data_IF_375940932749
#
_entry.id   IF_375940932749
#
_cell.length_a   1.000
_cell.length_b   1.000
_cell.length_c   1.000
_cell.angle_alpha   90.00
_cell.angle_beta   90.00
_cell.angle_gamma   90.00
#
_symmetry.space_group_name_H-M   'P 1'
#
loop_
_entity.id
_entity.type
_entity.pdbx_description
1 polymer ?
#
# COMPACT_ATOMS: atom_id res chain seq x y z
N UNK A 1 -7.02 26.26 -5.29
CA UNK A 1 -7.86 24.88 -4.17
C UNK A 1 -7.06 23.57 -4.48
N UNK A 2 -6.06 23.49 -3.75
CA UNK A 2 -5.24 22.00 -3.62
C UNK A 2 -6.27 20.77 -3.50
N UNK A 3 -7.05 20.41 -4.29
CA UNK A 3 -7.59 19.24 -5.09
C UNK A 3 -6.30 17.89 -4.50
N UNK A 4 -5.93 17.71 -3.56
CA UNK A 4 -4.57 16.79 -3.38
C UNK A 4 -5.60 15.66 -2.89
N UNK A 5 -4.67 14.44 -4.28
CA UNK A 5 -5.12 12.81 -4.73
C UNK A 5 -5.12 12.20 -2.97
N UNK A 6 -4.28 12.40 -1.73
CA UNK A 6 -4.88 12.18 -0.58
C UNK A 6 -5.91 12.40 -0.06
N UNK A 7 -6.37 13.24 -0.28
CA UNK A 7 -7.92 13.81 -0.13
C UNK A 7 -9.09 13.08 -0.54
N UNK A 8 -8.73 12.71 -1.72
CA UNK A 8 -9.97 11.81 -2.53
C UNK A 8 -9.75 10.76 -1.95
N UNK A 9 -8.31 10.05 -2.26
CA UNK A 9 -8.68 8.44 -1.17
C UNK A 9 -8.65 8.37 -0.13
N UNK A 10 -8.57 9.28 1.33
CA UNK A 10 -8.90 9.67 2.76
C UNK A 10 -10.38 9.76 2.34
N UNK A 11 -11.32 10.13 1.44
CA UNK A 11 -12.79 10.32 1.30
C UNK A 11 -13.10 9.37 0.91
N UNK A 12 -12.52 8.19 0.39
CA UNK A 12 -12.60 7.30 -0.56
C UNK A 12 -13.59 7.25 -1.78
N UNK A 13 -13.07 8.94 -2.04
CA UNK A 13 -14.01 8.87 -3.85
C UNK A 13 -12.94 8.75 -4.73
N UNK A 14 -13.36 7.16 -5.18
CA UNK A 14 -13.00 6.40 -6.16
C UNK A 14 -13.29 7.31 -8.04
N UNK A 15 -14.34 8.50 -7.84
CA UNK A 15 -14.27 9.42 -8.80
C UNK A 15 -13.27 10.41 -9.23
N UNK A 16 -12.90 11.23 -8.30
CA UNK A 16 -11.84 12.33 -7.68
C UNK A 16 -11.11 11.41 -8.00
N UNK A 17 -10.63 10.58 -7.39
CA UNK A 17 -9.35 9.31 -7.68
C UNK A 17 -9.13 9.82 -9.43
N UNK A 18 -9.90 9.11 -10.08
CA UNK A 18 -10.03 8.47 -11.51
C UNK A 18 -9.96 10.34 -11.98
N UNK A 19 -10.55 11.46 -11.92
CA UNK A 19 -10.22 12.31 -12.37
C UNK A 19 -9.17 13.13 -12.25
N UNK A 20 -8.36 12.93 -10.87
CA UNK A 20 -7.15 13.32 -11.05
C UNK A 20 -5.85 12.73 -11.64
N UNK A 21 -5.80 11.59 -11.62
CA UNK A 21 -5.10 10.60 -12.30
C UNK A 21 -5.06 10.86 -14.15
N UNK A 22 -6.64 11.69 -14.43
CA UNK A 22 -6.59 11.36 -16.22
C UNK A 22 -5.84 12.83 -16.27
N UNK A 23 -6.23 13.84 -15.62
CA UNK A 23 -5.80 15.16 -15.38
C UNK A 23 -3.85 14.99 -15.22
N UNK A 24 -3.53 14.32 -14.48
CA UNK A 24 -2.16 14.58 -14.16
C UNK A 24 -1.65 12.81 -13.95
N UNK A 25 -1.04 11.99 -14.76
CA UNK A 25 -0.96 10.44 -14.35
C UNK A 25 0.34 10.35 -13.40
N UNK A 26 1.22 11.73 -13.05
CA UNK A 26 2.23 10.95 -12.04
C UNK A 26 1.44 11.78 -10.38
N UNK A 27 0.35 11.82 -10.06
CA UNK A 27 -0.49 12.34 -9.17
C UNK A 27 -0.51 10.81 -8.35
N UNK A 28 -1.04 9.86 -8.84
CA UNK A 28 -1.06 8.15 -8.02
C UNK A 28 -0.18 7.89 -7.53
N UNK A 29 1.30 8.51 -7.81
CA UNK A 29 2.75 8.45 -6.99
C UNK A 29 3.54 9.24 -6.40
N UNK A 30 2.34 11.08 -6.35
CA UNK A 30 2.87 11.73 -5.43
C UNK A 30 2.85 11.52 -4.30
N UNK A 31 4.55 11.89 -3.70
CA UNK A 31 4.69 11.76 -2.15
C UNK A 31 4.51 12.61 -1.77
N UNK A 32 3.64 13.34 -0.68
CA UNK A 32 3.04 14.31 0.74
C UNK A 32 3.27 13.94 1.68
N UNK A 33 3.26 14.85 2.57
CA UNK A 33 2.82 14.98 4.03
C UNK A 33 1.68 15.14 4.34
N UNK A 34 1.03 14.00 5.09
CA UNK A 34 -0.50 14.39 4.98
C UNK A 34 -0.85 13.25 6.27
N UNK A 35 -1.58 13.94 6.85
CA UNK A 35 -2.24 13.74 8.56
C UNK A 35 -1.12 13.64 9.38
N UNK A 36 -0.18 14.39 9.20
CA UNK A 36 1.10 14.40 10.10
C UNK A 36 1.75 12.92 10.04
N UNK A 37 2.17 12.53 8.68
CA UNK A 37 2.95 11.52 8.35
C UNK A 37 3.71 12.40 7.01
N UNK A 38 4.81 12.20 7.27
CA UNK A 38 5.88 12.53 6.13
C UNK A 38 6.36 11.83 5.09
N UNK A 39 5.97 11.68 3.66
CA UNK A 39 6.22 11.25 2.45
C UNK A 39 5.17 10.25 2.10
N UNK A 40 3.92 10.21 2.33
CA UNK A 40 3.10 9.26 1.85
C UNK A 40 2.67 9.22 0.81
N UNK A 41 2.77 8.05 0.07
CA UNK A 41 1.88 8.15 -1.32
C UNK A 41 0.50 7.73 -0.76
N UNK A 42 -0.85 8.12 -2.25
CA UNK A 42 -1.88 7.93 -2.11
C UNK A 42 -2.46 6.26 -1.57
N UNK A 43 -1.33 5.49 -2.16
CA UNK A 43 -1.67 3.83 -1.82
C UNK A 43 -1.44 3.79 -0.18
N UNK A 44 -0.62 4.49 0.18
CA UNK A 44 -0.49 4.33 1.71
C UNK A 44 -1.71 4.81 2.43
N UNK A 45 -2.04 5.63 2.29
CA UNK A 45 -3.53 6.60 2.73
C UNK A 45 -4.82 5.30 2.54
N UNK A 46 -4.41 4.77 1.34
CA UNK A 46 -5.59 3.38 0.95
C UNK A 46 -5.54 2.56 1.57
N UNK A 47 -4.22 2.24 1.98
CA UNK A 47 -4.05 0.86 3.03
C UNK A 47 -3.86 0.70 4.26
N UNK A 48 -3.72 2.02 4.73
CA UNK A 48 -4.12 2.62 6.30
C UNK A 48 -5.10 2.72 6.61
N UNK A 49 -6.44 2.87 6.01
CA UNK A 49 -8.13 3.21 6.11
C UNK A 49 -8.42 1.29 6.05
N UNK A 50 -7.97 0.70 5.43
CA UNK A 50 -8.21 -0.67 5.30
C UNK A 50 -8.72 -0.69 3.75
N UNK A 51 -8.91 0.59 3.13
CA UNK A 51 -9.78 0.11 1.86
C UNK A 51 -9.19 -0.55 0.67
N UNK A 52 -10.21 -1.65 0.60
CA UNK A 52 -9.55 -2.51 -0.34
C UNK A 52 -9.75 -2.23 -1.94
N UNK A 53 -10.97 -1.77 -2.29
CA UNK A 53 -11.69 -1.01 -3.00
C UNK A 53 -10.34 0.27 -4.12
N UNK A 54 -10.18 0.74 -2.85
CA UNK A 54 -9.59 2.22 -3.69
C UNK A 54 -8.17 1.72 -3.59
N UNK A 55 -7.62 0.54 -2.83
CA UNK A 55 -6.30 0.32 -3.21
C UNK A 55 -6.06 -0.65 -4.67
N UNK A 56 -6.90 -1.20 -4.83
CA UNK A 56 -7.17 -1.95 -6.22
C UNK A 56 -7.34 -0.93 -7.24
N UNK A 57 -8.23 0.51 -7.19
CA UNK A 57 -8.01 1.35 -8.07
C UNK A 57 -6.77 2.35 -8.02
N UNK A 58 -6.45 1.89 -7.09
CA UNK A 58 -4.68 3.11 -7.25
C UNK A 58 -3.53 2.36 -8.25
N UNK A 59 -3.84 0.99 -7.95
CA UNK A 59 -2.83 0.08 -8.63
C UNK A 59 -3.22 -0.16 -10.09
N UNK A 60 -4.61 0.31 -10.07
CA UNK A 60 -4.97 0.06 -11.64
C UNK A 60 -4.89 1.19 -11.98
N UNK A 61 -4.52 2.36 -11.88
CA UNK A 61 -4.00 3.61 -12.45
C UNK A 61 -2.56 3.73 -12.53
N UNK A 62 -1.67 2.85 -11.74
CA UNK A 62 -0.64 2.29 -11.92
C UNK A 62 0.47 3.49 -10.83
N UNK A 63 -0.30 3.02 -9.49
CA UNK A 63 0.51 3.17 -8.44
C UNK A 63 1.63 2.16 -8.35
N UNK A 64 2.65 3.04 -7.41
CA UNK A 64 3.77 1.94 -7.39
C UNK A 64 3.65 1.45 -5.67
N UNK A 65 3.91 0.30 -5.48
CA UNK A 65 3.50 -0.78 -4.80
C UNK A 65 4.84 -0.52 -3.28
N UNK A 66 5.85 -0.20 -4.40
CA UNK A 66 7.25 -0.03 -3.75
C UNK A 66 7.98 1.05 -3.23
N UNK A 67 7.08 2.44 -3.29
CA UNK A 67 7.08 3.44 -2.45
C UNK A 67 7.29 3.22 -1.18
N UNK A 68 8.40 4.26 -0.64
CA UNK A 68 8.21 3.58 0.85
C UNK A 68 7.70 5.00 1.36
N UNK A 69 7.06 5.35 2.62
CA UNK A 69 6.95 6.27 3.05
C UNK A 69 8.42 6.85 3.96
N UNK A 70 8.37 8.17 3.77
CA UNK A 70 10.05 9.00 4.94
C UNK A 70 9.64 8.56 6.13
N UNK A 71 8.49 8.75 7.07
CA UNK A 71 9.10 8.47 8.77
C UNK A 71 9.47 6.87 9.16
N UNK A 72 8.94 5.77 8.74
CA UNK A 72 8.73 4.62 8.97
C UNK A 72 9.74 3.83 7.79
N UNK A 73 9.75 4.46 6.48
CA UNK A 73 10.61 3.79 5.83
C UNK A 73 9.45 2.43 5.21
N UNK A 74 7.82 2.18 5.39
CA UNK A 74 7.07 1.26 5.12
C UNK A 74 6.58 1.04 3.67
N UNK A 75 6.59 0.33 2.98
CA UNK A 75 5.76 0.32 1.78
C UNK A 75 4.18 -0.21 1.82
N UNK A 76 3.70 -0.30 0.93
CA UNK A 76 2.18 -0.37 1.23
C UNK A 76 1.86 -1.76 1.23
N UNK A 77 2.66 -2.31 1.20
CA UNK A 77 2.41 -4.19 1.82
C UNK A 77 3.22 -4.19 3.63
N UNK A 78 4.32 -3.10 3.58
CA UNK A 78 4.75 -3.11 4.98
C UNK A 78 3.55 -2.46 5.94
N UNK A 79 2.73 -1.30 5.52
CA UNK A 79 1.80 -0.96 6.35
C UNK A 79 0.47 -2.10 6.64
N UNK A 80 0.42 -2.98 5.72
CA UNK A 80 -0.83 -4.06 5.73
C UNK A 80 -0.47 -4.98 6.64
N UNK A 81 1.19 -5.36 6.18
CA UNK A 81 1.40 -6.18 7.45
C UNK A 81 1.56 -5.42 8.91
N UNK A 82 2.12 -4.28 9.33
CA UNK A 82 1.94 -3.66 10.63
C UNK A 82 0.55 -3.33 11.07
N UNK A 83 -0.48 -3.23 10.55
CA UNK A 83 -1.70 -3.03 11.11
C UNK A 83 -2.51 -4.29 10.78
N UNK A 84 -2.07 -5.46 10.36
CA UNK A 84 -2.80 -7.09 10.27
C UNK A 84 -3.84 -7.12 9.22
N UNK A 85 -3.98 -6.20 8.25
CA UNK A 85 -5.06 -5.68 7.03
C UNK A 85 -4.85 -7.25 6.00
N UNK A 86 -4.91 -8.29 6.80
CA UNK A 86 -4.94 -9.76 5.91
C UNK A 86 -5.45 -9.87 4.26
N UNK A 87 -6.19 -9.28 4.37
CA UNK A 87 -7.01 -9.10 3.09
C UNK A 87 -6.11 -8.05 2.05
N UNK A 88 -5.68 -7.27 2.36
CA UNK A 88 -5.00 -6.20 1.81
C UNK A 88 -3.57 -6.72 1.40
N UNK A 89 -2.98 -7.42 2.56
CA UNK A 89 -1.95 -8.10 2.48
C UNK A 89 -1.51 -8.97 1.15
N UNK A 90 -2.83 -9.65 1.35
CA UNK A 90 -2.77 -10.63 0.20
C UNK A 90 -2.79 -9.98 -1.36
N UNK A 91 -3.59 -9.16 -1.19
CA UNK A 91 -3.75 -8.53 -2.50
C UNK A 91 -2.98 -7.86 -3.34
N UNK A 92 -1.74 -6.99 -2.04
CA UNK A 92 -0.99 -6.57 -2.22
C UNK A 92 0.40 -7.41 -2.98
N UNK A 93 0.32 -8.59 -2.70
CA UNK A 93 1.51 -9.66 -3.00
C UNK A 93 0.40 -9.94 -4.09
N UNK A 94 -0.16 -10.56 -4.22
CA UNK A 94 -1.27 -10.61 -5.53
C UNK A 94 -0.82 -9.83 -7.01
N UNK A 95 -0.71 -8.50 -6.62
CA UNK A 95 -0.61 -7.11 -7.64
C UNK A 95 1.27 -7.50 -7.48
N UNK A 96 1.80 -7.66 -6.67
CA UNK A 96 3.50 -7.83 -7.28
C UNK A 96 4.45 -7.10 -6.09
N UNK A 97 3.51 -7.06 -5.08
CA UNK A 97 4.49 -6.23 -3.76
C UNK A 97 5.01 -7.19 -3.52
N UNK A 98 7.00 -6.70 -3.39
CA UNK A 98 7.74 -7.42 -2.93
C UNK A 98 8.49 -7.74 -1.52
N UNK A 99 7.60 -9.13 -0.86
CA UNK A 99 7.89 -9.50 0.41
C UNK A 99 9.26 -9.48 0.74
N UNK A 100 10.20 -9.21 0.45
CA UNK A 100 11.86 -8.58 0.17
C UNK A 100 11.63 -7.32 1.09
N UNK A 101 11.17 -6.47 0.74
CA UNK A 101 11.33 -5.13 0.71
C UNK A 101 11.96 -4.35 2.13
N UNK A 102 12.74 -3.87 2.16
CA UNK A 102 13.37 -3.14 3.61
C UNK A 102 13.13 -2.81 4.41
N UNK A 103 11.80 -2.85 4.68
CA UNK A 103 11.47 -2.75 5.77
C UNK A 103 10.64 -4.17 6.02
N UNK A 104 11.13 -4.87 5.56
CA UNK A 104 10.59 -6.48 6.45
C UNK A 104 9.54 -6.69 6.50
N UNK A 105 8.53 -6.80 5.12
CA UNK A 105 6.55 -6.91 6.07
C UNK A 105 6.47 -8.37 6.74
N UNK A 106 7.36 -9.12 6.69
CA UNK A 106 7.13 -10.36 7.18
C UNK A 106 7.42 -10.09 8.86
N UNK A 107 8.45 -9.94 8.91
CA UNK A 107 8.81 -9.51 10.38
C UNK A 107 8.26 -8.22 11.26
N UNK A 108 7.53 -7.58 10.27
CA UNK A 108 6.74 -6.39 10.76
C UNK A 108 5.75 -6.99 11.25
N UNK A 109 4.82 -8.13 11.06
CA UNK A 109 3.60 -8.66 10.84
C UNK A 109 4.01 -9.41 12.32
N UNK A 110 5.17 -9.88 12.46
CA UNK A 110 5.91 -10.89 13.32
C UNK A 110 5.62 -9.91 14.73
N UNK A 111 5.94 -8.72 14.74
CA UNK A 111 6.63 -7.75 15.75
C UNK A 111 5.25 -7.19 16.01
N UNK A 112 4.60 -7.33 15.53
CA UNK A 112 2.74 -7.03 15.40
C UNK A 112 2.07 -7.94 15.87
N UNK A 113 2.46 -9.20 16.31
CA UNK A 113 1.38 -10.20 16.62
C UNK A 113 0.43 -10.40 15.61
N UNK A 114 0.64 -10.10 14.42
CA UNK A 114 -0.43 -10.18 13.44
C UNK A 114 -0.17 -11.28 12.85
N UNK A 115 -0.42 -12.60 13.43
CA UNK A 115 -0.67 -14.04 12.87
C UNK A 115 -1.42 -14.52 11.43
N UNK A 116 -2.94 -13.60 11.25
CA UNK A 116 -2.88 -13.97 10.05
C UNK A 116 -2.14 -13.63 8.82
N UNK A 117 -1.80 -12.54 9.00
CA UNK A 117 -0.84 -11.68 7.64
C UNK A 117 0.25 -12.47 7.44
N UNK A 118 0.98 -12.79 8.80
CA UNK A 118 2.19 -13.75 8.67
C UNK A 118 2.01 -15.10 8.17
N UNK A 119 0.76 -15.61 8.28
CA UNK A 119 0.36 -17.22 7.77
C UNK A 119 0.49 -16.74 6.46
N UNK A 120 -0.73 -15.83 5.70
CA UNK A 120 -0.77 -15.24 4.65
C UNK A 120 0.87 -15.11 3.34
N UNK A 121 1.62 -14.15 4.13
CA UNK A 121 2.50 -13.66 3.43
C UNK A 121 3.80 -14.85 3.37
N UNK A 122 4.15 -15.43 4.44
CA UNK A 122 5.16 -16.86 4.12
C UNK A 122 4.36 -17.79 3.15
N UNK A 123 2.89 -18.14 2.95
CA UNK A 123 2.80 -18.79 1.97
C UNK A 123 2.84 -18.55 0.64
N UNK A 124 3.11 -16.89 0.45
CA UNK A 124 3.30 -16.34 -0.65
C UNK A 124 4.97 -16.56 -0.98
N UNK A 125 5.75 -16.23 0.42
CA UNK A 125 7.06 -16.20 -0.21
C UNK A 125 8.00 -17.70 -0.57
N UNK A 126 6.92 -18.90 0.65
CA UNK A 126 7.21 -20.71 0.17
C UNK A 126 7.04 -21.14 -1.37
N UNK A 127 6.11 -19.69 -2.08
CA UNK A 127 6.06 -20.54 -3.75
C UNK A 127 7.21 -19.76 -4.77
N UNK A 128 7.69 -18.51 -4.15
CA UNK A 128 9.03 -17.85 -5.11
C UNK A 128 10.40 -18.85 -5.11
N UNK A 129 10.23 -20.27 -4.57
CA UNK A 129 11.35 -20.77 -4.40
C UNK A 129 11.37 -21.66 -5.49
N UNK A 130 10.03 -22.16 -5.54
CA UNK A 130 9.86 -23.42 -6.77
C UNK A 130 10.26 -23.08 -8.07
N UNK A 131 10.56 -21.87 -8.43
CA UNK A 131 11.04 -21.72 -10.18
C UNK A 131 12.31 -21.84 -10.59
N UNK A 132 13.52 -22.76 -10.06
CA UNK A 132 14.27 -23.10 -10.71
C UNK A 132 14.41 -24.88 -10.76
#
# INVERSE_FOLDING_TARGET
METDIHKAVKANDGQEVKALSDADTTAVNRIATFDGHEGLAPIHVAVRHGNIEMTALLYGLGADLELSDEEHQYTALGWAAYLGHCELAEMLVRFGANLSARCNPIQLAINQKQDATVRILRMYDDREETDE
#
